data_IF_687025720286
#
_entry.id   IF_687025720286
#
_cell.length_a   1.000
_cell.length_b   1.000
_cell.length_c   1.000
_cell.angle_alpha   90.00
_cell.angle_beta   90.00
_cell.angle_gamma   90.00
#
_symmetry.space_group_name_H-M   'P 1'
#
loop_
_entity.id
_entity.type
_entity.pdbx_description
1 polymer ?
#
# COMPACT_ATOMS: atom_id res chain seq x y z
N UNK A 1 4.09 -5.15 -0.75
CA UNK A 1 3.92 -6.50 -1.83
C UNK A 1 3.13 -6.74 -2.80
N UNK A 2 3.03 -6.86 -4.25
CA UNK A 2 1.83 -6.42 -5.23
C UNK A 2 2.06 -7.88 -5.39
N UNK A 3 1.20 -8.65 -6.08
CA UNK A 3 0.79 -9.98 -6.22
C UNK A 3 -0.05 -9.93 -7.58
N UNK A 4 0.47 -10.14 -9.13
CA UNK A 4 0.30 -10.40 -9.87
C UNK A 4 -0.82 -12.00 -10.15
N UNK A 5 -1.46 -12.23 -10.34
CA UNK A 5 -2.77 -13.12 -10.37
C UNK A 5 -3.36 -13.93 -11.42
N UNK A 6 -3.44 -14.70 -11.91
CA UNK A 6 -4.57 -15.28 -13.30
C UNK A 6 -5.30 -14.43 -12.91
N UNK A 7 -6.39 -14.20 -14.74
CA UNK A 7 -7.42 -13.36 -14.51
C UNK A 7 -8.68 -14.39 -14.00
N UNK A 8 -9.32 -13.46 -13.20
CA UNK A 8 -10.46 -14.37 -12.29
C UNK A 8 -9.97 -14.33 -10.83
N UNK A 9 -8.77 -14.99 -10.62
CA UNK A 9 -8.42 -15.12 -9.84
C UNK A 9 -8.55 -14.35 -8.28
N UNK A 10 -8.70 -12.99 -8.73
CA UNK A 10 -8.67 -11.97 -7.66
C UNK A 10 -9.42 -11.90 -6.27
N UNK A 11 -10.96 -11.96 -6.78
CA UNK A 11 -11.85 -12.11 -6.03
C UNK A 11 -11.71 -13.21 -4.98
N UNK A 12 -11.22 -14.95 -5.37
CA UNK A 12 -11.00 -15.87 -4.80
C UNK A 12 -9.77 -15.62 -3.67
N UNK A 13 -9.25 -14.88 -4.18
CA UNK A 13 -7.91 -14.47 -3.12
C UNK A 13 -7.64 -13.73 -2.46
N UNK A 14 -8.17 -12.45 -2.57
CA UNK A 14 -9.06 -11.96 -1.54
C UNK A 14 -9.57 -12.15 -0.48
N UNK A 15 -10.99 -13.20 -0.54
CA UNK A 15 -11.50 -13.85 -0.12
C UNK A 15 -9.97 -14.86 0.92
N UNK A 16 -9.79 -15.73 0.19
CA UNK A 16 -8.93 -16.63 0.91
C UNK A 16 -8.26 -16.40 2.35
N UNK A 17 -7.99 -14.88 1.50
CA UNK A 17 -6.94 -14.20 2.28
C UNK A 17 -7.31 -13.30 4.01
N UNK A 18 -8.70 -12.76 3.73
CA UNK A 18 -9.56 -11.90 4.44
C UNK A 18 -9.73 -13.45 5.40
N UNK A 19 -10.12 -14.70 5.17
CA UNK A 19 -10.94 -15.54 5.86
C UNK A 19 -9.95 -16.22 6.67
N UNK A 20 -9.09 -16.96 5.92
CA UNK A 20 -7.47 -17.91 6.05
C UNK A 20 -6.39 -17.26 6.59
N UNK A 21 -6.25 -16.24 5.31
CA UNK A 21 -4.89 -15.79 5.44
C UNK A 21 -4.61 -14.73 6.86
N UNK A 22 -5.89 -14.20 7.37
CA UNK A 22 -5.91 -13.20 8.24
C UNK A 22 -5.99 -14.20 9.46
N UNK A 23 -7.01 -14.88 9.57
CA UNK A 23 -6.85 -15.82 11.27
C UNK A 23 -5.74 -16.69 11.28
N UNK A 24 -5.11 -16.93 10.54
CA UNK A 24 -3.89 -17.44 11.22
C UNK A 24 -2.34 -16.63 11.14
N UNK A 25 -2.63 -15.53 9.98
CA UNK A 25 -1.10 -14.37 10.56
C UNK A 25 -1.48 -13.68 11.58
N UNK A 26 -2.64 -13.55 11.70
CA UNK A 26 -2.81 -12.54 12.40
C UNK A 26 -2.58 -11.02 12.50
N UNK A 27 -1.64 -10.18 13.27
CA UNK A 27 -0.76 -9.19 13.42
C UNK A 27 0.40 -9.68 14.11
N UNK A 28 0.59 -11.12 14.50
CA UNK A 28 1.51 -12.10 15.57
C UNK A 28 3.08 -11.61 14.30
N UNK A 29 2.70 -11.67 12.88
CA UNK A 29 3.91 -12.18 12.22
C UNK A 29 3.96 -10.64 10.93
N UNK A 30 4.09 -9.26 11.67
CA UNK A 30 3.75 -7.77 11.23
C UNK A 30 2.60 -7.84 11.02
N UNK A 31 2.04 -5.96 11.57
CA UNK A 31 0.57 -5.72 11.55
C UNK A 31 0.07 -5.28 10.00
N UNK A 32 -0.77 -5.81 9.52
CA UNK A 32 -1.37 -5.76 8.08
C UNK A 32 -2.18 -3.81 8.06
N UNK A 33 -1.93 -3.13 7.89
CA UNK A 33 -2.16 -2.39 7.57
C UNK A 33 -3.06 -1.79 6.40
N UNK A 34 -3.18 -2.65 5.26
CA UNK A 34 -4.38 -2.62 4.35
C UNK A 34 -4.03 -3.73 3.13
N UNK A 35 -5.31 -4.15 2.54
CA UNK A 35 -5.19 -4.71 1.89
C UNK A 35 -6.38 -4.70 0.35
N UNK A 36 -6.00 -4.22 -0.48
CA UNK A 36 -6.66 -3.88 -2.01
C UNK A 36 -6.51 -4.94 -2.99
N UNK A 37 -7.66 -4.28 -3.63
CA UNK A 37 -7.80 -5.48 -4.92
C UNK A 37 -7.38 -3.94 -6.19
N UNK A 38 -7.05 -4.26 -7.04
CA UNK A 38 -6.67 -3.12 -8.32
C UNK A 38 -7.73 -3.41 -9.15
N UNK A 39 -8.54 -2.52 -9.44
CA UNK A 39 -9.55 -1.92 -10.11
C UNK A 39 -8.90 -1.17 -11.80
N UNK A 40 -8.17 -0.06 -11.10
CA UNK A 40 -8.00 0.97 -12.70
C UNK A 40 -6.17 0.86 -12.41
N UNK A 41 -5.70 0.46 -13.49
CA UNK A 41 -3.94 0.14 -13.69
C UNK A 41 -3.49 -1.31 -14.61
N UNK A 42 -2.81 -2.01 -13.72
CA UNK A 42 -2.16 -3.05 -13.70
C UNK A 42 -3.70 -4.11 -13.24
N UNK A 43 -4.52 -4.94 -14.26
CA UNK A 43 -5.11 -5.50 -13.62
C UNK A 43 -5.02 -6.85 -12.93
N UNK A 44 -5.73 -7.49 -12.45
CA UNK A 44 -5.56 -8.72 -11.30
C UNK A 44 -4.69 -8.79 -10.69
N UNK A 45 -4.50 -7.55 -10.11
CA UNK A 45 -3.73 -7.74 -8.40
C UNK A 45 -4.18 -7.53 -7.60
N UNK A 46 -3.41 -8.13 -6.17
CA UNK A 46 -4.11 -7.56 -4.85
C UNK A 46 -2.46 -6.90 -4.70
N UNK A 47 -2.80 -5.91 -3.74
CA UNK A 47 -1.86 -5.06 -3.33
C UNK A 47 -1.96 -5.10 -1.63
N UNK A 48 -0.74 -5.35 -1.23
CA UNK A 48 -0.89 -5.61 0.07
C UNK A 48 -0.18 -5.23 1.12
N UNK A 49 -0.08 -4.10 2.42
CA UNK A 49 0.83 -3.37 3.36
C UNK A 49 1.07 -4.05 4.75
N UNK A 50 2.46 -4.19 4.72
CA UNK A 50 2.54 -4.82 6.56
C UNK A 50 3.51 -3.83 6.66
N UNK A 51 3.80 -3.68 7.74
CA UNK A 51 4.52 -3.06 8.75
C UNK A 51 5.26 -3.96 9.89
N UNK A 52 6.60 -3.22 10.12
CA UNK A 52 7.64 -3.98 10.99
C UNK A 52 8.10 -2.93 11.21
N UNK A 53 8.63 -3.26 12.72
CA UNK A 53 9.50 -1.71 13.61
C UNK A 53 11.13 -2.22 12.88
N UNK A 54 11.57 -3.25 12.20
CA UNK A 54 13.15 -3.49 12.23
C UNK A 54 13.33 -4.19 10.55
N UNK A 55 14.11 -4.14 9.91
CA UNK A 55 14.61 -5.73 8.81
C UNK A 55 14.92 -6.96 9.66
N UNK A 56 15.22 -6.86 10.84
CA UNK A 56 15.56 -7.63 11.69
C UNK A 56 14.05 -8.57 12.07
N UNK A 57 13.45 -7.89 13.02
CA UNK A 57 12.03 -7.86 12.91
C UNK A 57 11.37 -8.87 11.79
N UNK A 58 11.03 -8.33 10.94
CA UNK A 58 10.77 -8.47 9.97
C UNK A 58 11.35 -10.14 9.07
N UNK A 59 12.80 -10.13 9.10
CA UNK A 59 13.16 -11.42 8.66
C UNK A 59 12.63 -12.61 10.02
N UNK A 60 12.80 -12.33 11.25
CA UNK A 60 12.61 -12.95 12.23
C UNK A 60 11.06 -13.79 11.98
N UNK A 61 10.08 -12.68 12.13
CA UNK A 61 8.66 -12.61 11.77
C UNK A 61 8.51 -13.36 10.49
N UNK A 62 8.62 -13.47 9.34
CA UNK A 62 8.67 -14.13 8.24
C UNK A 62 9.31 -15.86 8.64
N UNK A 63 10.28 -15.71 9.27
CA UNK A 63 10.75 -17.06 9.02
C UNK A 63 10.05 -18.10 10.41
N UNK A 64 9.44 -17.25 11.36
CA UNK A 64 8.56 -17.84 11.78
C UNK A 64 7.13 -18.23 11.55
N UNK A 65 6.62 -17.40 10.43
CA UNK A 65 5.19 -17.78 9.63
C UNK A 65 5.71 -18.64 8.67
N UNK A 66 7.03 -18.69 8.15
CA UNK A 66 7.14 -20.41 7.54
C UNK A 66 7.15 -21.14 7.84
N UNK A 67 7.28 -21.39 9.63
CA UNK A 67 7.17 -22.56 10.29
C UNK A 67 5.96 -23.10 10.60
N UNK A 68 4.95 -22.04 10.50
CA UNK A 68 3.64 -22.56 10.80
C UNK A 68 2.91 -23.32 10.06
N UNK A 69 2.68 -24.54 10.91
CA UNK A 69 1.92 -25.54 9.67
C UNK A 69 0.48 -25.58 9.30
N UNK A 70 -0.07 -24.40 9.97
CA UNK A 70 -1.21 -23.82 9.08
C UNK A 70 -1.26 -23.17 8.20
N UNK A 71 -0.18 -22.25 7.83
CA UNK A 71 -0.08 -21.21 6.78
C UNK A 71 0.53 -21.97 5.45
N UNK A 72 1.34 -22.87 6.13
CA UNK A 72 2.35 -23.43 4.75
C UNK A 72 1.33 -24.91 4.45
N UNK A 73 0.71 -25.17 5.10
CA UNK A 73 -0.53 -26.53 4.25
C UNK A 73 -1.82 -26.38 4.16
N UNK A 74 -2.47 -25.11 4.60
CA UNK A 74 -3.68 -24.62 4.32
C UNK A 74 -4.07 -23.56 3.42
N UNK A 75 -3.06 -22.50 3.77
CA UNK A 75 -3.23 -20.89 3.27
C UNK A 75 -2.09 -21.41 1.84
N UNK A 76 -1.18 -21.61 1.67
CA UNK A 76 -0.41 -21.31 0.95
C UNK A 76 -0.14 -22.12 -0.42
N UNK A 77 -1.05 -23.61 -0.25
CA UNK A 77 -1.52 -24.32 -1.02
C UNK A 77 -2.95 -23.81 -1.95
N UNK A 78 -3.38 -22.81 -1.62
CA UNK A 78 -4.83 -21.81 -2.06
C UNK A 78 -4.40 -20.85 -2.72
N UNK A 79 -3.63 -19.99 -2.45
CA UNK A 79 -3.27 -18.81 -2.72
C UNK A 79 -2.10 -19.22 -4.08
N UNK A 80 -0.70 -20.15 -3.80
CA UNK A 80 -0.07 -20.04 -5.14
C UNK A 80 -0.35 -20.74 -6.46
N UNK A 81 -1.15 -21.67 -6.10
CA UNK A 81 -1.68 -21.97 -7.67
C UNK A 81 -2.27 -20.43 -8.69
N UNK A 82 -2.98 -19.67 -8.23
CA UNK A 82 -3.14 -18.34 -8.63
C UNK A 82 -2.39 -17.23 -8.74
N UNK A 83 -0.98 -17.35 -8.39
CA UNK A 83 -0.18 -16.57 -8.66
C UNK A 83 0.77 -16.63 -9.86
N UNK A 84 1.10 -15.23 -10.58
CA UNK A 84 1.83 -15.22 -11.69
C UNK A 84 3.05 -14.16 -11.51
N UNK A 85 3.18 -13.25 -10.65
CA UNK A 85 4.42 -12.72 -10.66
C UNK A 85 4.15 -12.48 -9.18
N UNK A 86 5.16 -12.03 -8.02
CA UNK A 86 5.17 -11.01 -6.45
C UNK A 86 5.87 -10.20 -6.79
N UNK A 87 5.90 -9.15 -6.37
CA UNK A 87 6.93 -8.09 -6.10
C UNK A 87 7.09 -7.18 -4.70
N UNK A 88 7.82 -7.15 -4.45
CA UNK A 88 8.32 -6.75 -3.25
C UNK A 88 8.83 -4.85 -2.87
N UNK A 89 8.21 -4.27 -2.11
CA UNK A 89 8.86 -2.72 -2.00
C UNK A 89 9.21 -2.82 -0.69
N UNK A 90 10.56 -2.30 0.23
CA UNK A 90 10.53 -2.06 1.09
C UNK A 90 10.55 -0.37 1.11
N UNK A 91 9.89 -0.23 2.15
CA UNK A 91 9.74 1.26 2.17
C UNK A 91 9.52 2.08 3.79
N UNK A 92 10.50 3.39 3.82
CA UNK A 92 10.17 3.76 4.58
C UNK A 92 9.10 5.08 5.12
N UNK A 93 7.96 5.32 5.96
CA UNK A 93 7.27 5.96 6.05
C UNK A 93 7.94 7.44 6.23
N UNK A 94 7.46 8.29 5.58
CA UNK A 94 7.53 10.01 5.96
C UNK A 94 6.51 10.78 6.28
N UNK A 95 5.19 10.06 5.78
CA UNK A 95 3.93 10.86 6.63
C UNK A 95 3.64 8.95 6.85
N UNK A 96 3.09 9.15 8.05
CA UNK A 96 2.35 7.66 9.01
C UNK A 96 1.10 7.23 8.52
N UNK A 97 1.04 5.83 8.18
CA UNK A 97 0.19 5.23 7.96
C UNK A 97 -0.86 5.97 9.08
N UNK A 98 -2.53 5.92 8.45
CA UNK A 98 -3.33 5.95 9.05
C UNK A 98 -4.98 5.60 8.01
N UNK A 99 -5.71 4.96 8.93
CA UNK A 99 -6.80 4.77 8.32
C UNK A 99 -7.91 6.08 8.06
N UNK A 100 -8.45 6.31 6.73
CA UNK A 100 -9.49 6.82 6.65
C UNK A 100 -10.76 6.80 7.94
N UNK A 101 -10.80 7.96 7.73
CA UNK A 101 -12.57 8.31 8.74
C UNK A 101 -13.85 7.64 8.11
N UNK A 102 -13.53 7.12 6.81
CA UNK A 102 -14.99 6.23 6.21
C UNK A 102 -14.70 4.60 5.44
N UNK A 103 -15.44 4.41 5.90
CA UNK A 103 -15.27 3.10 4.91
C UNK A 103 -15.81 2.95 3.77
N UNK A 104 -15.21 2.03 3.21
CA UNK A 104 -15.91 1.78 1.51
C UNK A 104 -15.75 2.99 0.34
N UNK A 105 -14.19 3.50 1.10
CA UNK A 105 -13.62 3.73 -0.38
C UNK A 105 -12.60 3.47 -0.88
N UNK A 106 -12.19 3.96 -1.77
CA UNK A 106 -11.57 3.72 -2.80
C UNK A 106 -10.31 4.27 -2.87
N UNK A 107 -9.02 3.61 -3.00
CA UNK A 107 -7.72 4.04 -3.15
C UNK A 107 -7.20 4.57 -4.09
N UNK A 108 -6.32 5.55 -3.79
CA UNK A 108 -5.43 5.66 -5.53
C UNK A 108 -3.81 5.88 -4.64
N UNK A 109 -3.48 4.77 -5.13
CA UNK A 109 -1.72 4.65 -5.14
C UNK A 109 -1.09 5.29 -5.81
N UNK A 110 0.01 6.00 -5.86
CA UNK A 110 0.72 6.70 -6.43
C UNK A 110 2.05 6.86 -6.21
N UNK A 111 2.99 5.88 -7.03
CA UNK A 111 4.18 6.21 -6.98
C UNK A 111 4.90 7.01 -8.11
N UNK A 112 5.98 7.39 -7.60
CA UNK A 112 7.21 8.56 -8.99
C UNK A 112 8.47 8.55 -8.76
N UNK A 113 8.89 8.10 -9.58
CA UNK A 113 10.07 8.50 -9.70
C UNK A 113 10.61 10.49 -9.47
N UNK A 114 11.73 10.75 -8.53
CA UNK A 114 12.47 11.17 -8.55
C UNK A 114 13.94 10.92 -9.73
N UNK A 115 14.70 12.36 -9.43
CA UNK A 115 15.92 11.98 -10.25
C UNK A 115 16.29 11.54 -9.21
N UNK A 116 18.11 10.94 -9.35
CA UNK A 116 18.66 10.96 -8.37
C UNK A 116 18.94 12.14 -7.00
N UNK A 117 19.10 11.96 -6.34
CA UNK A 117 19.38 12.87 -4.69
C UNK A 117 18.25 13.92 -4.86
N UNK A 118 16.94 13.58 -5.28
CA UNK A 118 16.04 14.62 -4.91
C UNK A 118 14.77 13.82 -4.67
N UNK A 119 14.78 12.36 -3.71
CA UNK A 119 13.77 11.87 -3.52
C UNK A 119 13.62 12.64 -1.99
N UNK A 120 14.57 12.66 -1.18
CA UNK A 120 14.41 13.21 0.10
C UNK A 120 14.11 14.55 0.15
N UNK A 121 14.94 15.55 -0.89
CA UNK A 121 14.07 17.14 -0.62
C UNK A 121 12.15 17.33 -1.08
N UNK A 122 12.37 16.22 -1.95
CA UNK A 122 10.49 15.84 -2.74
C UNK A 122 9.91 15.72 -1.07
N UNK A 123 10.19 14.12 -0.51
CA UNK A 123 9.73 14.08 0.72
C UNK A 123 9.35 15.33 1.73
N UNK A 124 10.31 15.62 2.10
CA UNK A 124 10.28 17.06 2.95
C UNK A 124 9.32 17.86 2.52
N UNK A 125 9.16 18.34 1.01
CA UNK A 125 8.62 19.61 0.61
C UNK A 125 7.34 18.79 0.64
N UNK A 126 6.90 17.39 0.34
CA UNK A 126 5.25 16.99 0.11
C UNK A 126 4.72 16.77 1.89
N UNK A 127 6.18 16.45 2.84
CA UNK A 127 5.65 16.15 4.47
C UNK A 127 4.82 17.61 4.79
N UNK A 128 5.55 18.67 4.24
CA UNK A 128 5.33 20.09 4.54
C UNK A 128 4.02 20.65 4.03
N UNK A 129 3.74 20.63 3.03
CA UNK A 129 2.34 20.86 2.18
C UNK A 129 1.38 20.08 2.80
N UNK A 130 1.46 18.83 3.45
CA UNK A 130 0.41 17.67 3.84
C UNK A 130 -0.71 18.01 4.21
N UNK A 131 -0.80 19.81 5.46
CA UNK A 131 -1.77 19.88 6.40
C UNK A 131 -2.57 20.93 5.16
N UNK A 132 -2.25 21.24 3.98
CA UNK A 132 -2.60 22.16 3.06
C UNK A 132 -3.36 20.84 2.51
N UNK A 133 -2.91 20.01 1.90
CA UNK A 133 -3.38 18.51 1.10
C UNK A 133 -4.87 17.84 1.73
N UNK A 134 -4.55 17.98 2.94
CA UNK A 134 -5.39 17.01 3.43
C UNK A 134 -6.74 17.82 4.05
N UNK A 135 -6.76 18.71 4.11
CA UNK A 135 -8.09 19.83 3.48
C UNK A 135 -9.26 19.46 2.56
N UNK A 136 -8.71 18.53 1.40
CA UNK A 136 -9.24 18.32 0.71
C UNK A 136 -9.22 16.58 0.75
N UNK A 137 -8.61 15.99 0.45
CA UNK A 137 -8.21 14.34 1.17
C UNK A 137 -7.60 13.79 1.99
N UNK A 138 -7.80 12.79 2.70
CA UNK A 138 -7.56 12.03 3.53
C UNK A 138 -6.11 11.68 3.19
N UNK A 139 -5.03 11.08 3.25
CA UNK A 139 -3.58 10.90 2.99
C UNK A 139 -3.39 9.79 4.13
N UNK A 140 -3.62 8.58 3.69
CA UNK A 140 -3.16 6.95 4.02
C UNK A 140 -1.87 6.78 4.25
N UNK A 141 -0.72 7.91 3.92
CA UNK A 141 0.00 7.28 4.30
C UNK A 141 1.19 7.98 3.14
N UNK A 142 2.43 8.26 3.07
CA UNK A 142 3.46 8.39 1.92
C UNK A 142 4.78 7.62 2.50
N UNK A 143 5.42 7.48 1.29
CA UNK A 143 6.75 6.97 1.73
C UNK A 143 7.94 6.71 0.77
N UNK A 144 9.42 6.42 1.48
CA UNK A 144 10.60 6.29 0.50
C UNK A 144 11.17 5.20 -0.20
N UNK A 145 10.71 4.53 -1.31
CA UNK A 145 11.08 2.76 -1.05
C UNK A 145 12.72 2.98 -0.88
N UNK A 146 13.14 1.80 -0.45
CA UNK A 146 14.35 1.62 -0.10
C UNK A 146 14.80 0.82 -0.76
N UNK A 147 14.22 -0.66 -1.13
CA UNK A 147 14.31 -1.56 -2.02
C UNK A 147 13.38 -2.31 -2.78
N UNK A 148 13.26 -2.31 -3.80
CA UNK A 148 12.55 -2.99 -4.93
C UNK A 148 12.78 -1.68 -6.22
N UNK A 149 12.77 -0.57 -5.83
CA UNK A 149 12.59 0.30 -6.77
C UNK A 149 13.42 2.23 -6.23
N UNK A 150 15.04 1.82 -6.74
CA UNK A 150 15.84 3.13 -5.73
C UNK A 150 14.85 4.60 -6.53
N UNK A 151 15.06 5.53 -5.64
CA UNK A 151 14.38 6.82 -5.95
C UNK A 151 12.98 7.06 -6.38
N UNK A 152 12.33 5.88 -5.48
CA UNK A 152 10.96 6.50 -5.79
C UNK A 152 10.43 6.64 -4.58
N UNK A 153 9.20 7.06 -4.69
CA UNK A 153 8.05 7.32 -3.68
C UNK A 153 7.01 7.02 -3.85
N UNK A 154 6.48 7.07 -2.73
CA UNK A 154 5.02 6.01 -2.81
C UNK A 154 3.90 6.88 -1.66
N UNK A 155 3.09 6.93 -2.50
CA UNK A 155 1.54 8.00 -1.41
C UNK A 155 0.14 7.20 -1.89
N UNK A 156 -0.80 7.10 -0.77
CA UNK A 156 -1.91 6.30 -0.67
C UNK A 156 -2.77 7.47 -0.55
N UNK A 157 -3.98 7.45 -1.29
CA UNK A 157 -5.15 8.49 -0.71
C UNK A 157 -6.19 7.63 -0.97
N UNK A 158 -7.27 7.88 -0.04
CA UNK A 158 -8.82 7.75 -0.18
C UNK A 158 -9.70 8.49 -0.60
N UNK A 159 -10.71 8.25 -1.40
CA UNK A 159 -11.62 8.96 -1.70
C UNK A 159 -12.92 8.36 -1.38
N UNK A 160 -14.74 8.55 -1.29
CA UNK A 160 -15.56 8.04 -1.10
C UNK A 160 -15.59 7.38 -2.51
N UNK A 161 -15.31 7.98 -3.42
CA UNK A 161 -15.68 7.64 -5.25
C UNK A 161 -15.07 8.50 -5.96
N UNK A 162 -14.95 7.68 -7.33
CA UNK A 162 -14.28 8.57 -8.29
C UNK A 162 -14.55 9.47 -8.50
N UNK A 163 -15.62 10.60 -8.42
CA UNK A 163 -16.09 11.61 -9.18
C UNK A 163 -15.61 12.59 -7.89
N UNK A 164 -15.63 12.31 -6.84
CA UNK A 164 -15.11 12.35 -5.70
C UNK A 164 -13.73 13.23 -5.82
N UNK A 165 -13.19 12.36 -6.30
CA UNK A 165 -11.30 11.97 -7.11
C UNK A 165 -11.26 13.25 -7.40
N UNK A 166 -12.11 13.26 -8.88
CA UNK A 166 -11.74 13.99 -9.89
C UNK A 166 -12.12 15.63 -8.95
N UNK A 167 -13.45 15.71 -8.81
CA UNK A 167 -13.41 17.35 -8.24
C UNK A 167 -12.54 17.85 -6.94
N UNK A 168 -12.36 16.83 -6.34
CA UNK A 168 -11.30 17.23 -4.74
C UNK A 168 -9.72 17.65 -5.81
N UNK A 169 -9.39 16.93 -6.44
CA UNK A 169 -7.86 16.98 -7.61
C UNK A 169 -7.99 18.53 -8.17
N UNK A 170 -8.88 18.65 -9.10
CA UNK A 170 -9.18 20.04 -9.06
C UNK A 170 -9.45 21.48 -8.03
N UNK A 171 -9.79 21.10 -7.33
CA UNK A 171 -9.99 22.01 -5.89
C UNK A 171 -8.54 22.11 -5.22
N UNK A 172 -7.68 21.13 -5.28
CA UNK A 172 -6.49 21.09 -4.88
C UNK A 172 -5.60 22.02 -5.94
N UNK A 173 -5.82 21.66 -7.12
CA UNK A 173 -4.99 22.68 -8.14
C UNK A 173 -5.00 24.02 -8.51
N UNK A 174 -6.37 24.60 -7.85
CA UNK A 174 -6.05 25.69 -7.35
C UNK A 174 -6.06 26.64 -6.08
N UNK A 175 -5.87 25.57 -5.63
CA UNK A 175 -5.10 26.35 -3.77
C UNK A 175 -3.56 27.09 -3.98
N UNK A 176 -3.86 28.25 -3.58
CA UNK A 176 -2.32 29.02 -3.64
C UNK A 176 -1.19 28.31 -3.68
N UNK A 177 -1.16 27.62 -2.08
CA UNK A 177 -0.64 27.09 -0.98
C UNK A 177 -0.11 25.44 -1.99
N UNK A 178 -0.96 25.41 -2.98
CA UNK A 178 -0.71 24.10 -3.08
C UNK A 178 0.38 24.17 -4.70
N UNK A 179 -0.12 25.58 -5.24
CA UNK A 179 0.59 25.51 -6.28
C UNK A 179 2.26 26.27 -6.24
N UNK A 180 2.77 26.76 -5.05
CA UNK A 180 4.11 27.19 -4.92
C UNK A 180 4.27 25.45 -4.42
N UNK A 181 3.88 24.42 -4.54
CA UNK A 181 4.88 23.07 -4.11
C UNK A 181 4.97 22.65 -5.65
#
# INVERSE_FOLDING_TARGET
RTYTLKPGAQPTVAQTSAELGRDIRGDNYGRLEGYWMTEIGALNQVVHLWSYESFEERARLRGELSQNGRWTGEYLPRLLPNLMRQEVRIMNAFVPVKAPATEGNIYELRCYRAKPTKVKPWAQAFANIMPVREKYSACSGAWICESGQPNEVCHLWAYPDLNTRVETRAKVMQDPQWQEF
#
